data_IF_561567057121
#
_entry.id   IF_561567057121
#
_cell.length_a   1.000
_cell.length_b   1.000
_cell.length_c   1.000
_cell.angle_alpha   90.00
_cell.angle_beta   90.00
_cell.angle_gamma   90.00
#
_symmetry.space_group_name_H-M   'P 1'
#
loop_
_entity.id
_entity.type
_entity.pdbx_description
1 polymer ?
#
# COMPACT_ATOMS: atom_id res chain seq x y z
N UNK A 1 -21.74 7.58 -48.09
CA UNK A 1 -22.62 7.33 -46.88
C UNK A 1 -21.83 5.94 -45.88
N UNK A 2 -22.39 6.00 -44.48
CA UNK A 2 -21.92 5.22 -43.34
C UNK A 2 -20.27 5.08 -43.14
N UNK A 3 -19.83 5.42 -42.28
CA UNK A 3 -19.80 5.56 -40.76
C UNK A 3 -19.44 4.69 -40.00
N UNK A 4 -18.61 4.46 -38.98
CA UNK A 4 -18.82 4.13 -37.55
C UNK A 4 -17.49 3.52 -37.62
N UNK A 5 -16.82 3.54 -36.50
CA UNK A 5 -15.31 2.42 -36.18
C UNK A 5 -14.63 3.37 -34.69
N UNK A 6 -14.67 4.26 -34.38
CA UNK A 6 -14.80 4.91 -32.84
C UNK A 6 -15.37 4.60 -31.69
N UNK A 7 -15.52 2.91 -31.05
CA UNK A 7 -16.44 2.33 -30.18
C UNK A 7 -15.67 1.50 -29.23
N UNK A 8 -14.50 1.22 -29.39
CA UNK A 8 -13.98 0.15 -28.85
C UNK A 8 -12.99 0.36 -27.36
N UNK A 9 -13.12 1.43 -26.85
CA UNK A 9 -11.81 2.00 -26.22
C UNK A 9 -12.27 2.10 -24.60
N UNK A 10 -13.85 2.16 -24.75
CA UNK A 10 -14.48 2.90 -23.21
C UNK A 10 -15.48 1.68 -22.86
N UNK A 11 -15.09 0.58 -22.31
CA UNK A 11 -16.40 -0.53 -22.16
C UNK A 11 -15.46 -2.07 -21.28
N UNK A 12 -15.21 -2.02 -20.22
CA UNK A 12 -15.17 -3.44 -19.35
C UNK A 12 -13.68 -3.23 -18.98
N UNK A 13 -14.10 -2.74 -17.56
CA UNK A 13 -13.24 -3.56 -16.44
C UNK A 13 -13.71 -3.15 -14.99
N UNK A 14 -15.30 -2.84 -14.98
CA UNK A 14 -15.10 -1.87 -13.25
C UNK A 14 -15.21 -2.91 -12.54
N UNK A 15 -14.95 -3.87 -12.86
CA UNK A 15 -14.94 -4.88 -11.82
C UNK A 15 -13.17 -5.68 -11.13
N UNK A 16 -12.39 -5.51 -12.18
CA UNK A 16 -10.79 -5.13 -12.08
C UNK A 16 -10.48 -3.92 -11.41
N UNK A 17 -11.12 -2.92 -11.59
CA UNK A 17 -10.91 -1.30 -10.68
C UNK A 17 -11.13 -1.53 -8.87
N UNK A 18 -12.13 -2.68 -8.60
CA UNK A 18 -12.49 -2.30 -7.14
C UNK A 18 -11.31 -3.47 -6.28
N UNK A 19 -10.78 -4.67 -6.48
CA UNK A 19 -10.06 -5.33 -6.23
C UNK A 19 -8.50 -5.47 -6.97
N UNK A 20 -8.51 -3.86 -7.40
CA UNK A 20 -6.93 -3.52 -7.40
C UNK A 20 -6.15 -3.15 -6.88
N UNK A 21 -6.51 -2.64 -5.59
CA UNK A 21 -6.02 -2.50 -4.19
C UNK A 21 -5.93 -3.33 -3.49
N UNK A 22 -6.57 -4.31 -3.03
CA UNK A 22 -6.44 -5.89 -2.28
C UNK A 22 -5.46 -6.25 -3.02
N UNK A 23 -5.14 -6.55 -4.02
CA UNK A 23 -4.59 -7.33 -5.00
C UNK A 23 -3.29 -7.05 -5.18
N UNK A 24 -2.95 -5.60 -5.56
CA UNK A 24 -1.52 -4.62 -4.51
C UNK A 24 -1.12 -4.65 -3.57
N UNK A 25 -1.85 -5.14 -2.45
CA UNK A 25 -1.31 -5.13 -1.05
C UNK A 25 -1.09 -6.38 -0.97
N UNK A 26 -1.65 -7.81 -1.13
CA UNK A 26 -0.78 -9.11 -1.09
C UNK A 26 -0.10 -9.18 -1.92
N UNK A 27 0.28 -8.56 -2.99
CA UNK A 27 1.56 -8.54 -4.17
C UNK A 27 2.27 -7.74 -2.81
N UNK A 28 2.63 -6.64 -2.20
CA UNK A 28 3.27 -6.23 -1.21
C UNK A 28 3.94 -7.12 0.17
N UNK A 29 2.74 -7.50 0.93
CA UNK A 29 3.04 -8.10 1.63
C UNK A 29 3.83 -10.00 1.00
N UNK A 30 3.18 -10.22 0.04
CA UNK A 30 4.29 -11.44 -0.21
C UNK A 30 5.79 -11.07 -0.74
N UNK A 31 5.95 -9.78 -0.98
CA UNK A 31 7.35 -8.94 -1.17
C UNK A 31 7.65 -8.90 -0.18
N UNK A 32 7.39 -8.37 1.23
CA UNK A 32 7.83 -8.30 2.23
C UNK A 32 8.71 -9.84 2.63
N UNK A 33 7.44 -11.05 2.82
CA UNK A 33 7.78 -12.40 3.56
C UNK A 33 9.09 -12.96 2.82
N UNK A 34 9.27 -12.52 1.41
CA UNK A 34 10.19 -12.86 0.70
C UNK A 34 11.50 -11.99 1.43
N UNK A 35 11.50 -11.03 1.40
CA UNK A 35 12.70 -9.66 2.27
C UNK A 35 13.09 -10.01 3.57
N UNK A 36 12.12 -10.59 4.32
CA UNK A 36 12.21 -10.70 5.56
C UNK A 36 12.72 -12.39 5.65
N UNK A 37 12.29 -13.15 4.66
CA UNK A 37 13.27 -14.26 4.81
C UNK A 37 15.30 -13.99 4.83
N UNK A 38 14.93 -13.12 3.14
CA UNK A 38 16.69 -12.82 2.93
C UNK A 38 17.49 -12.25 4.19
N UNK A 39 16.62 -10.95 4.71
CA UNK A 39 17.03 -10.29 6.01
C UNK A 39 17.70 -11.60 7.28
N UNK A 40 16.70 -12.67 7.14
CA UNK A 40 17.34 -13.80 8.05
C UNK A 40 18.54 -14.86 7.63
N UNK A 41 18.32 -14.71 6.47
CA UNK A 41 19.03 -15.79 5.43
C UNK A 41 20.55 -14.68 5.22
N UNK A 42 21.04 -13.50 5.30
CA UNK A 42 21.96 -11.98 5.33
C UNK A 42 22.49 -12.30 6.75
N UNK A 43 21.51 -12.46 7.92
CA UNK A 43 22.14 -12.78 8.95
C UNK A 43 22.94 -13.96 9.61
N UNK A 44 22.05 -14.95 9.22
CA UNK A 44 22.97 -16.61 9.00
C UNK A 44 24.43 -16.24 8.94
N UNK A 45 24.23 -15.92 7.67
CA UNK A 45 25.46 -15.84 6.61
C UNK A 45 26.67 -15.31 7.28
N UNK A 46 26.14 -13.97 7.93
CA UNK A 46 27.09 -12.77 8.63
C UNK A 46 27.67 -13.40 9.60
N UNK A 47 26.94 -14.46 11.02
CA UNK A 47 27.12 -14.94 11.91
C UNK A 47 28.35 -16.57 11.47
N UNK A 48 28.14 -16.60 10.50
CA UNK A 48 28.52 -18.00 9.83
C UNK A 48 29.86 -17.56 9.24
N UNK A 49 30.47 -15.88 8.98
CA UNK A 49 31.41 -15.57 8.41
C UNK A 49 31.96 -15.10 9.67
N UNK A 50 31.75 -14.30 10.70
CA UNK A 50 31.92 -13.94 12.46
C UNK A 50 32.89 -15.17 12.83
N UNK A 51 31.83 -16.42 12.67
CA UNK A 51 32.79 -17.75 13.32
C UNK A 51 34.01 -18.08 12.53
N UNK A 52 34.02 -17.90 11.64
CA UNK A 52 35.01 -18.44 10.54
C UNK A 52 36.39 -17.39 11.16
N UNK A 53 35.92 -16.24 11.21
CA UNK A 53 36.80 -14.86 11.62
C UNK A 53 37.34 -15.48 12.93
N UNK A 54 36.51 -15.83 13.86
CA UNK A 54 36.77 -16.38 15.11
C UNK A 54 37.84 -17.61 15.09
N UNK A 55 37.62 -19.04 14.14
CA UNK A 55 38.58 -19.98 13.82
C UNK A 55 39.86 -19.23 13.79
N UNK A 56 40.02 -18.61 12.60
CA UNK A 56 41.28 -18.46 11.91
C UNK A 56 42.31 -17.38 12.34
N UNK A 57 41.68 -16.59 13.70
CA UNK A 57 42.54 -15.23 14.39
C UNK A 57 44.02 -15.75 14.69
N UNK A 58 44.14 -16.87 15.32
CA UNK A 58 45.21 -17.29 15.54
C UNK A 58 45.72 -17.81 14.83
N UNK A 59 45.72 -18.60 13.83
CA UNK A 59 46.42 -19.86 13.03
C UNK A 59 46.15 -19.05 11.22
N UNK A 60 45.35 -17.86 11.01
CA UNK A 60 45.48 -17.75 9.64
C UNK A 60 44.66 -16.17 9.70
N UNK A 61 45.81 -15.18 9.56
CA UNK A 61 45.29 -14.04 10.12
C UNK A 61 44.69 -13.59 8.36
N UNK A 62 45.00 -14.03 7.37
CA UNK A 62 44.93 -13.47 6.18
C UNK A 62 43.47 -13.71 5.95
N UNK A 63 42.87 -15.22 6.23
CA UNK A 63 41.92 -16.44 6.39
C UNK A 63 40.80 -15.48 7.11
N UNK A 64 40.90 -14.49 8.20
CA UNK A 64 40.40 -13.99 9.39
C UNK A 64 40.30 -12.79 8.87
N UNK A 65 40.99 -12.37 7.95
CA UNK A 65 40.84 -10.81 7.49
C UNK A 65 39.79 -10.83 6.35
N UNK A 66 39.70 -12.13 5.46
CA UNK A 66 38.66 -12.13 4.48
C UNK A 66 37.39 -12.42 4.76
N UNK A 67 37.43 -13.36 5.80
CA UNK A 67 36.21 -13.50 6.45
C UNK A 67 35.16 -12.31 6.82
N UNK A 68 35.98 -11.63 7.90
CA UNK A 68 35.60 -10.02 7.88
C UNK A 68 35.06 -9.13 6.70
N UNK A 69 35.87 -9.14 5.52
CA UNK A 69 35.52 -8.50 4.61
C UNK A 69 34.44 -8.85 4.53
N UNK A 70 33.69 -9.79 4.02
CA UNK A 70 32.73 -10.82 3.54
C UNK A 70 31.67 -10.12 4.45
N UNK A 71 32.10 -10.44 5.78
CA UNK A 71 30.69 -10.24 6.78
C UNK A 71 30.57 -8.87 6.23
N UNK A 72 31.12 -8.16 6.41
CA UNK A 72 30.77 -6.60 6.26
C UNK A 72 30.38 -6.21 4.62
N UNK A 73 30.63 -6.80 3.91
CA UNK A 73 29.56 -6.57 2.81
C UNK A 73 28.18 -7.42 2.58
N UNK A 74 28.26 -8.53 3.34
CA UNK A 74 26.63 -8.91 4.10
C UNK A 74 26.17 -8.33 4.85
N UNK A 75 26.86 -7.15 5.72
CA UNK A 75 26.34 -6.10 6.59
C UNK A 75 25.72 -4.85 5.58
N UNK A 76 26.46 -4.33 4.48
CA UNK A 76 26.05 -3.35 3.48
C UNK A 76 24.84 -3.99 2.85
N UNK A 77 24.46 -4.93 2.44
CA UNK A 77 23.56 -5.84 1.66
C UNK A 77 22.50 -6.42 2.52
N UNK A 78 22.54 -6.08 3.89
CA UNK A 78 21.35 -6.08 4.94
C UNK A 78 20.59 -5.15 5.28
N UNK A 79 21.43 -4.06 5.59
CA UNK A 79 20.93 -2.37 5.14
C UNK A 79 20.01 -2.31 4.32
N UNK A 80 20.24 -2.21 3.02
CA UNK A 80 20.12 -2.50 2.05
C UNK A 80 18.87 -3.29 2.37
N UNK A 81 18.94 -4.33 2.36
CA UNK A 81 17.31 -5.43 2.49
C UNK A 81 16.34 -4.63 3.64
N UNK A 82 16.51 -4.23 4.48
CA UNK A 82 16.10 -3.50 5.99
C UNK A 82 15.41 -2.08 5.18
N UNK A 83 16.19 -1.54 4.52
CA UNK A 83 15.68 -0.41 3.82
C UNK A 83 14.48 -0.28 2.54
N UNK A 84 14.61 -1.23 2.08
CA UNK A 84 13.07 -2.05 1.09
C UNK A 84 12.09 -2.56 1.94
N UNK A 85 12.59 -3.29 2.86
CA UNK A 85 11.19 -3.71 3.64
C UNK A 85 10.60 -2.16 4.26
N UNK A 86 11.31 -1.44 4.87
CA UNK A 86 10.53 -0.11 5.71
C UNK A 86 9.89 0.42 4.17
N UNK A 87 10.33 0.74 3.32
CA UNK A 87 9.35 1.00 2.18
C UNK A 87 8.85 0.56 1.77
N UNK A 88 8.78 -0.91 1.68
CA UNK A 88 7.30 -1.28 1.21
C UNK A 88 6.53 -1.45 2.40
N UNK A 89 6.66 -1.64 3.53
CA UNK A 89 5.66 -1.50 4.73
C UNK A 89 5.05 0.11 4.28
N UNK A 90 5.73 1.29 4.51
CA UNK A 90 5.17 2.27 4.16
C UNK A 90 4.27 2.35 2.78
N UNK A 91 4.69 2.00 1.79
CA UNK A 91 3.54 1.84 0.57
C UNK A 91 2.26 1.34 0.79
N UNK A 92 2.12 0.18 2.04
CA UNK A 92 0.75 -0.79 2.37
C UNK A 92 0.46 0.01 3.04
N UNK A 93 0.79 0.92 4.08
CA UNK A 93 0.02 1.94 4.54
C UNK A 93 -0.16 3.11 3.85
N UNK A 94 0.38 3.19 3.32
CA UNK A 94 -0.42 4.75 2.53
C UNK A 94 -1.34 3.98 1.29
N UNK A 95 -1.35 2.77 1.03
CA UNK A 95 -2.66 2.39 -0.03
C UNK A 95 -3.47 2.08 0.87
N UNK A 96 -3.28 1.83 2.27
CA UNK A 96 -4.82 1.21 3.19
C UNK A 96 -5.10 2.43 3.86
N UNK A 97 -4.40 3.62 3.92
CA UNK A 97 -5.16 4.69 4.06
C UNK A 97 -5.78 5.32 2.62
N UNK A 98 -4.99 5.46 1.87
CA UNK A 98 -6.02 6.18 0.41
C UNK A 98 -7.27 4.94 0.67
N UNK A 99 -7.51 3.71 0.99
CA UNK A 99 -8.99 2.52 0.81
C UNK A 99 -9.53 3.65 1.92
N UNK A 100 -9.32 3.92 3.38
CA UNK A 100 -9.90 3.93 4.04
C UNK A 100 -10.58 5.87 3.66
N UNK A 101 -9.62 6.58 3.27
CA UNK A 101 -9.85 7.76 2.46
C UNK A 101 -11.13 7.95 1.44
N UNK A 102 -11.04 6.87 0.74
CA UNK A 102 -12.23 6.85 -0.26
C UNK A 102 -13.41 5.79 0.05
N UNK A 103 -13.43 5.29 1.37
CA UNK A 103 -14.31 4.62 1.64
C UNK A 103 -15.15 5.68 2.24
N UNK A 104 -14.48 6.63 2.71
CA UNK A 104 -14.76 8.04 3.65
C UNK A 104 -15.33 9.14 2.76
N UNK A 105 -14.99 9.58 1.37
CA UNK A 105 -15.52 10.19 0.47
C UNK A 105 -17.00 9.40 0.05
N UNK A 106 -16.90 8.19 -0.20
CA UNK A 106 -18.35 7.74 -0.62
C UNK A 106 -18.85 7.87 0.24
N UNK A 107 -19.41 7.47 1.15
CA UNK A 107 -20.09 7.57 2.50
C UNK A 107 -20.48 9.37 2.68
N UNK A 108 -19.30 10.21 2.52
CA UNK A 108 -20.01 11.83 2.16
C UNK A 108 -20.76 12.02 1.63
N UNK A 109 -20.60 11.63 -0.13
CA UNK A 109 -21.36 11.57 -1.07
C UNK A 109 -22.73 10.77 -0.53
N UNK A 110 -23.10 9.50 -0.52
CA UNK A 110 -24.08 9.16 0.20
C UNK A 110 -24.71 10.38 1.09
N UNK A 111 -24.05 10.54 2.35
CA UNK A 111 -24.66 11.69 3.21
C UNK A 111 -25.48 12.64 2.28
N UNK A 112 -24.49 13.72 1.74
CA UNK A 112 -24.76 14.68 0.73
C UNK A 112 -25.98 14.15 -0.12
N UNK A 113 -26.28 13.41 -0.70
CA UNK A 113 -27.33 13.11 -1.27
C UNK A 113 -28.47 13.21 -0.61
N UNK A 114 -28.40 12.21 0.85
CA UNK A 114 -29.98 12.29 1.40
C UNK A 114 -29.94 13.48 1.98
N UNK A 115 -28.85 13.99 2.45
CA UNK A 115 -29.12 15.41 2.39
C UNK A 115 -30.01 16.62 1.77
N UNK A 116 -29.71 16.31 0.14
CA UNK A 116 -30.35 16.92 -0.70
C UNK A 116 -31.56 16.43 -0.95
N UNK A 117 -32.54 15.07 -0.33
CA UNK A 117 -33.32 14.80 -0.59
C UNK A 117 -34.00 15.38 0.68
N UNK A 118 -33.51 15.47 1.94
CA UNK A 118 -34.37 16.00 3.18
C UNK A 118 -34.82 17.44 2.59
N UNK A 119 -33.81 17.63 2.56
CA UNK A 119 -33.98 19.92 2.38
C UNK A 119 -34.51 19.96 0.49
N UNK A 120 -34.19 19.24 -0.35
CA UNK A 120 -35.01 19.66 -1.70
C UNK A 120 -36.77 19.26 -1.49
N UNK A 121 -37.14 18.57 -0.86
CA UNK A 121 -38.50 18.78 0.16
C UNK A 121 -39.16 20.23 0.78
N UNK A 122 -37.70 20.91 0.79
CA UNK A 122 -38.11 22.04 1.73
C UNK A 122 -37.79 23.02 0.54
N UNK A 123 -38.82 23.07 -0.57
CA UNK A 123 -38.83 24.32 -1.62
C UNK A 123 -39.43 25.00 -0.47
N UNK A 124 -39.68 26.91 -0.80
CA UNK A 124 -40.35 27.96 -0.21
C UNK A 124 -41.65 28.23 -0.79
N UNK A 125 -41.74 27.32 -1.80
CA UNK A 125 -43.01 26.97 -2.60
C UNK A 125 -44.08 26.39 -1.33
N UNK A 126 -43.56 25.23 -0.64
CA UNK A 126 -44.00 24.44 0.73
C UNK A 126 -43.77 25.11 1.84
N UNK A 127 -42.89 26.17 2.14
CA UNK A 127 -42.56 26.59 3.51
C UNK A 127 -43.99 27.88 3.29
N UNK A 128 -43.89 28.67 2.04
CA UNK A 128 -44.94 29.58 1.77
C UNK A 128 -46.31 28.98 2.14
N UNK A 129 -46.85 27.83 1.33
CA UNK A 129 -47.96 27.46 1.81
C UNK A 129 -48.26 26.25 2.78
N UNK A 130 -47.02 26.38 3.56
CA UNK A 130 -47.31 25.84 5.20
C UNK A 130 -47.43 27.12 6.22
N UNK A 131 -46.79 28.23 5.92
CA UNK A 131 -46.92 29.24 6.44
C UNK A 131 -48.47 30.20 6.19
N UNK A 132 -49.50 29.97 5.07
CA UNK A 132 -50.42 30.54 4.86
C UNK A 132 -51.75 29.41 5.73
N UNK A 133 -51.13 27.87 5.87
CA UNK A 133 -52.17 27.18 6.01
C UNK A 133 -52.02 27.49 7.93
N UNK A 134 -50.96 28.33 8.45
CA UNK A 134 -50.54 28.45 9.60
C UNK A 134 -51.43 30.21 10.16
N UNK A 135 -51.60 30.94 9.30
CA UNK A 135 -52.43 32.38 8.89
C UNK A 135 -53.57 32.50 9.20
N UNK A 136 -54.53 31.18 9.21
CA UNK A 136 -55.78 30.89 9.08
C UNK A 136 -55.91 30.70 10.57
#
# INVERSE_FOLDING_TARGET
MSGWGLGGWFGGNSAAKKDAPKKAILQLRSTLEMLNKREKHLQNQMDEEDQKARKFINTNKTAAKNALRKKKQLETTLEQTSAQIMNLEGQIASIETANINKETLDALGNASKAMKTIHGGLTIDKVDATMEDLEE
#
